data_IF_792463522902
#
_entry.id   IF_792463522902
#
_cell.length_a   1.000
_cell.length_b   1.000
_cell.length_c   1.000
_cell.angle_alpha   90.00
_cell.angle_beta   90.00
_cell.angle_gamma   90.00
#
_symmetry.space_group_name_H-M   'P 1'
#
loop_
_entity.id
_entity.type
_entity.pdbx_description
1 polymer ?
#
# COMPACT_ATOMS: atom_id res chain seq x y z
N UNK A 1 -54.31 -28.52 -7.02
CA UNK A 1 -54.01 -27.94 -8.38
C UNK A 1 -52.55 -27.60 -7.73
N UNK A 2 -51.42 -27.89 -7.73
CA UNK A 2 -50.31 -28.11 -7.53
C UNK A 2 -49.31 -27.61 -8.79
N UNK A 3 -48.70 -26.28 -8.90
CA UNK A 3 -48.08 -25.88 -9.76
C UNK A 3 -46.68 -26.74 -9.57
N UNK A 4 -45.98 -27.26 -10.44
CA UNK A 4 -44.96 -27.55 -10.65
C UNK A 4 -44.37 -26.35 -11.35
N UNK A 5 -43.01 -25.80 -10.63
CA UNK A 5 -41.80 -24.85 -10.86
C UNK A 5 -41.00 -25.95 -11.72
N UNK A 6 -40.83 -25.84 -12.89
CA UNK A 6 -39.45 -26.50 -13.33
C UNK A 6 -38.10 -25.75 -13.24
N UNK A 7 -37.70 -26.17 -12.60
CA UNK A 7 -36.08 -25.81 -12.25
C UNK A 7 -35.09 -26.30 -13.59
N UNK A 8 -34.39 -25.00 -13.86
CA UNK A 8 -33.43 -24.91 -14.57
C UNK A 8 -31.91 -25.59 -13.98
N UNK A 9 -31.20 -26.46 -14.56
CA UNK A 9 -30.03 -27.29 -14.63
C UNK A 9 -28.85 -26.20 -14.46
N UNK A 10 -28.82 -24.90 -13.69
CA UNK A 10 -27.49 -24.39 -13.47
C UNK A 10 -26.04 -25.37 -13.38
N UNK A 11 -25.37 -24.90 -14.58
CA UNK A 11 -24.10 -25.38 -14.04
C UNK A 11 -23.24 -25.07 -13.02
N UNK A 12 -23.45 -26.19 -12.08
CA UNK A 12 -22.45 -26.06 -10.87
C UNK A 12 -20.77 -26.61 -11.37
N UNK A 13 -19.93 -24.84 -12.01
CA UNK A 13 -18.77 -25.15 -12.24
C UNK A 13 -18.29 -23.98 -11.44
N UNK A 14 -18.64 -24.11 -10.45
CA UNK A 14 -17.35 -23.12 -9.31
C UNK A 14 -17.55 -23.51 -7.88
N UNK A 15 -17.40 -24.65 -7.83
CA UNK A 15 -16.78 -25.00 -6.46
C UNK A 15 -15.74 -25.74 -6.39
N UNK A 16 -14.76 -26.19 -7.19
CA UNK A 16 -13.54 -26.53 -7.56
C UNK A 16 -12.14 -25.79 -6.69
N UNK A 17 -12.25 -24.49 -6.26
CA UNK A 17 -11.09 -23.92 -5.78
C UNK A 17 -11.07 -23.09 -4.77
N UNK A 18 -11.74 -22.97 -3.92
CA UNK A 18 -11.76 -22.70 -2.69
C UNK A 18 -11.79 -23.55 -2.14
N UNK A 19 -11.00 -23.95 -0.75
CA UNK A 19 -11.39 -24.32 0.34
C UNK A 19 -12.36 -23.88 1.13
N UNK A 20 -13.23 -24.63 1.74
CA UNK A 20 -14.07 -23.86 2.49
C UNK A 20 -13.62 -23.45 3.92
N UNK A 21 -14.07 -22.01 4.00
CA UNK A 21 -13.46 -21.35 5.10
C UNK A 21 -14.67 -21.40 6.22
N UNK A 22 -15.74 -21.93 6.10
CA UNK A 22 -16.90 -22.20 6.63
C UNK A 22 -16.43 -22.25 8.50
N UNK A 23 -15.56 -22.82 8.95
CA UNK A 23 -15.45 -23.26 9.91
C UNK A 23 -14.31 -22.12 11.09
N UNK A 24 -13.83 -20.33 11.05
CA UNK A 24 -12.81 -20.07 11.95
C UNK A 24 -13.14 -20.34 13.36
N UNK A 25 -13.22 -21.42 13.78
CA UNK A 25 -13.89 -21.96 15.16
C UNK A 25 -11.90 -21.84 15.41
N UNK A 26 -11.39 -22.66 14.89
CA UNK A 26 -9.61 -22.85 15.11
C UNK A 26 -8.88 -21.40 15.62
N UNK A 27 -7.98 -21.68 16.14
CA UNK A 27 -6.80 -20.09 16.87
C UNK A 27 -6.58 -19.47 15.55
N UNK A 28 -6.26 -18.04 15.98
CA UNK A 28 -6.63 -16.88 14.66
C UNK A 28 -5.09 -17.23 13.57
N UNK A 29 -3.97 -17.80 13.99
CA UNK A 29 -2.58 -18.16 13.30
C UNK A 29 -2.77 -19.37 12.80
N UNK A 30 -4.01 -20.05 13.02
CA UNK A 30 -4.09 -21.05 11.46
C UNK A 30 -4.71 -21.22 10.38
N UNK A 31 -5.24 -20.03 10.64
CA UNK A 31 -6.38 -19.58 9.25
C UNK A 31 -5.30 -18.65 8.41
N UNK A 32 -4.86 -19.73 7.45
CA UNK A 32 -4.00 -18.93 6.05
C UNK A 32 -4.28 -19.28 4.95
N UNK A 33 -4.43 -18.11 3.96
CA UNK A 33 -5.19 -18.64 2.75
C UNK A 33 -4.66 -19.01 1.61
N UNK A 34 -4.71 -19.47 0.53
CA UNK A 34 -4.12 -20.70 -0.11
C UNK A 34 -3.90 -19.51 -1.76
N UNK A 35 -3.13 -18.37 -1.66
CA UNK A 35 -2.99 -17.46 -2.73
C UNK A 35 -1.72 -17.60 -3.49
N UNK A 36 -1.45 -19.08 -3.95
CA UNK A 36 0.24 -19.46 -4.28
C UNK A 36 0.68 -18.66 -5.97
N UNK A 37 -0.26 -17.60 -6.11
CA UNK A 37 0.07 -16.87 -7.90
C UNK A 37 0.57 -15.62 -6.96
N UNK A 38 0.19 -15.66 -6.11
CA UNK A 38 0.45 -13.98 -5.21
C UNK A 38 1.70 -14.14 -4.23
N UNK A 39 1.83 -15.27 -3.38
CA UNK A 39 3.10 -16.05 -3.11
C UNK A 39 4.57 -16.34 -4.16
N UNK A 40 4.07 -16.69 -5.69
CA UNK A 40 5.14 -16.73 -6.37
C UNK A 40 5.36 -15.35 -6.74
N UNK A 41 4.52 -14.77 -6.86
CA UNK A 41 5.00 -13.08 -7.26
C UNK A 41 5.64 -12.39 -6.46
N UNK A 42 5.68 -12.51 -5.31
CA UNK A 42 6.21 -12.22 -3.99
C UNK A 42 7.61 -12.80 -3.91
N UNK A 43 7.90 -13.95 -4.08
CA UNK A 43 9.07 -14.77 -3.88
C UNK A 43 9.99 -14.26 -4.97
N UNK A 44 9.08 -14.37 -6.68
CA UNK A 44 9.50 -13.62 -7.53
C UNK A 44 9.91 -12.07 -7.67
N UNK A 45 9.71 -11.04 -7.18
CA UNK A 45 9.86 -9.76 -7.10
C UNK A 45 10.90 -9.66 -5.58
N UNK A 46 11.47 -10.56 -4.95
CA UNK A 46 12.30 -11.11 -3.74
C UNK A 46 12.95 -11.15 -4.28
N UNK A 47 13.51 -12.30 -5.09
CA UNK A 47 14.28 -12.97 -6.00
C UNK A 47 15.25 -12.03 -6.80
N UNK A 48 14.41 -10.75 -7.51
CA UNK A 48 14.75 -10.25 -8.85
C UNK A 48 15.09 -9.11 -7.98
N UNK A 49 14.54 -8.36 -6.79
CA UNK A 49 15.62 -7.20 -6.11
C UNK A 49 16.86 -7.87 -5.51
N UNK A 50 16.95 -8.77 -5.17
CA UNK A 50 18.08 -9.67 -4.14
C UNK A 50 19.20 -9.91 -5.25
N UNK A 51 18.63 -10.57 -6.05
CA UNK A 51 19.92 -11.12 -7.45
C UNK A 51 20.36 -9.62 -8.14
N UNK A 52 19.31 -8.83 -8.13
CA UNK A 52 19.93 -7.38 -8.51
C UNK A 52 20.68 -6.82 -7.58
N UNK A 53 20.93 -6.56 -6.44
CA UNK A 53 21.66 -6.21 -5.07
C UNK A 53 22.88 -6.84 -5.16
N UNK A 54 22.85 -8.52 -5.34
CA UNK A 54 23.73 -9.10 -5.64
C UNK A 54 25.05 -8.51 -6.79
N UNK A 55 24.61 -8.93 -8.00
CA UNK A 55 25.01 -8.33 -9.47
C UNK A 55 25.57 -6.85 -9.48
N UNK A 56 24.69 -6.09 -8.44
CA UNK A 56 25.47 -4.63 -8.85
C UNK A 56 26.36 -4.81 -7.86
N UNK A 57 26.05 -5.37 -6.35
CA UNK A 57 27.87 -5.50 -5.40
C UNK A 57 28.84 -5.56 -6.15
N UNK A 58 29.05 -6.77 -7.26
CA UNK A 58 29.72 -7.10 -7.85
C UNK A 58 30.72 -6.33 -9.27
N UNK A 59 29.61 -5.63 -9.55
CA UNK A 59 30.01 -4.81 -10.56
C UNK A 59 30.45 -3.06 -9.70
N UNK A 60 29.59 -2.77 -8.87
CA UNK A 60 29.82 -1.30 -8.32
C UNK A 60 30.73 -1.31 -7.20
N UNK A 61 30.16 -2.59 -6.79
CA UNK A 61 30.94 -2.51 -5.25
C UNK A 61 29.63 -2.45 -4.26
N UNK A 62 30.81 -2.76 -2.52
CA UNK A 62 29.71 -3.02 -1.51
C UNK A 62 28.76 -1.41 -1.54
N UNK A 63 29.03 -0.14 -1.87
CA UNK A 63 28.55 1.16 -1.84
C UNK A 63 26.95 1.32 -3.12
N UNK A 64 27.17 0.10 -3.90
CA UNK A 64 25.81 0.07 -4.50
C UNK A 64 24.42 0.24 -4.33
N UNK A 65 23.94 -0.51 -3.28
CA UNK A 65 22.97 -0.44 -2.61
C UNK A 65 23.50 -0.57 -1.12
N UNK A 66 22.54 0.23 -0.16
CA UNK A 66 23.12 0.12 1.10
C UNK A 66 21.71 -0.94 1.67
N UNK A 67 22.66 -1.16 2.61
CA UNK A 67 21.36 -2.62 3.92
C UNK A 67 20.29 -2.18 4.06
N UNK A 68 20.37 -0.87 4.40
CA UNK A 68 19.03 0.16 5.07
C UNK A 68 18.13 -0.39 3.94
N UNK A 69 18.34 0.25 2.71
CA UNK A 69 17.45 -0.07 1.56
C UNK A 69 16.88 -1.34 1.55
N UNK A 70 17.76 -1.92 1.46
CA UNK A 70 17.24 -3.66 1.16
C UNK A 70 16.56 -4.48 2.11
N UNK A 71 16.89 -3.63 3.77
CA UNK A 71 15.86 -4.35 4.46
C UNK A 71 14.55 -3.56 4.44
N UNK A 72 14.13 -1.99 3.59
CA UNK A 72 13.44 -1.64 3.77
C UNK A 72 12.78 -2.25 2.63
N UNK A 73 13.08 -2.49 1.82
CA UNK A 73 12.33 -2.86 0.51
C UNK A 73 11.79 -4.52 0.78
N UNK A 74 12.53 -5.23 1.35
CA UNK A 74 12.37 -6.98 2.09
C UNK A 74 11.34 -6.73 2.94
N UNK A 75 11.42 -5.64 4.46
CA UNK A 75 9.79 -5.46 5.08
C UNK A 75 8.79 -4.57 4.08
N UNK A 76 8.81 -4.35 2.89
CA UNK A 76 7.65 -4.13 2.33
C UNK A 76 7.16 -4.95 1.97
N UNK A 77 7.92 -6.32 0.97
CA UNK A 77 7.53 -7.27 0.80
C UNK A 77 6.95 -8.38 1.71
N UNK A 78 7.12 -8.33 2.86
CA UNK A 78 6.56 -8.99 4.06
C UNK A 78 5.47 -8.29 4.25
N UNK A 79 5.49 -6.84 4.76
CA UNK A 79 3.85 -6.09 4.79
C UNK A 79 3.06 -6.66 4.06
N UNK A 80 3.59 -6.44 2.78
CA UNK A 80 2.43 -7.09 1.40
C UNK A 80 2.06 -8.58 1.72
N UNK A 81 3.23 -9.37 2.21
CA UNK A 81 2.97 -10.66 2.69
C UNK A 81 1.99 -11.02 3.66
N UNK A 82 2.36 -10.36 4.53
CA UNK A 82 1.39 -9.75 5.99
C UNK A 82 -0.01 -9.04 5.65
N UNK A 83 -0.09 -8.03 5.20
CA UNK A 83 -1.49 -8.16 4.43
C UNK A 83 -2.55 -9.06 4.03
N UNK A 84 -1.86 -9.61 3.03
CA UNK A 84 -2.50 -11.00 1.90
C UNK A 84 -2.58 -12.62 1.85
N UNK A 85 -1.12 -12.47 2.62
CA UNK A 85 -1.01 -14.25 2.51
C UNK A 85 -0.76 -14.32 4.21
N UNK A 86 -1.80 -13.82 4.90
CA UNK A 86 -1.75 -14.46 6.73
C UNK A 86 -2.88 -14.04 7.16
N UNK A 87 -3.08 -14.85 8.39
CA UNK A 87 -4.81 -14.81 9.21
C UNK A 87 -5.28 -13.24 8.97
N UNK A 88 -4.88 -12.09 8.59
CA UNK A 88 -5.53 -11.09 8.43
C UNK A 88 -6.53 -10.63 7.20
N UNK A 89 -5.70 -11.98 5.88
CA UNK A 89 -6.09 -11.81 4.80
C UNK A 89 -7.77 -12.58 4.79
N UNK A 90 -7.63 -13.68 5.94
CA UNK A 90 -8.75 -14.80 5.78
C UNK A 90 -10.20 -14.03 6.87
N UNK A 91 -9.50 -13.27 7.75
CA UNK A 91 -10.69 -12.90 8.77
C UNK A 91 -10.94 -11.39 8.28
N UNK A 92 -10.49 -10.61 7.54
CA UNK A 92 -10.75 -9.49 6.61
C UNK A 92 -12.08 -9.55 5.48
N UNK A 93 -12.29 -11.01 5.09
CA UNK A 93 -13.83 -11.41 4.70
C UNK A 93 -14.79 -11.19 5.43
N UNK A 94 -14.56 -11.58 6.68
CA UNK A 94 -15.53 -11.14 7.77
C UNK A 94 -15.70 -10.61 8.63
N UNK A 95 -14.56 -9.64 9.07
CA UNK A 95 -14.47 -8.44 9.87
C UNK A 95 -13.79 -7.27 9.35
N UNK A 96 -14.57 -6.50 9.64
CA UNK A 96 -14.33 -5.29 8.81
C UNK A 96 -12.95 -4.22 9.04
N UNK A 97 -13.00 -4.41 10.52
CA UNK A 97 -11.82 -4.12 11.33
C UNK A 97 -10.37 -4.96 10.75
N UNK A 98 -10.40 -6.21 10.48
CA UNK A 98 -9.57 -6.85 9.87
C UNK A 98 -9.16 -6.23 8.90
N UNK A 99 -10.13 -5.69 7.66
CA UNK A 99 -9.85 -5.76 6.28
C UNK A 99 -9.47 -4.25 6.49
N UNK A 100 -9.52 -2.78 7.25
CA UNK A 100 -9.14 -2.39 7.92
C UNK A 100 -7.70 -1.99 8.05
N UNK A 101 -6.97 -2.87 8.93
CA UNK A 101 -5.62 -3.43 9.29
C UNK A 101 -5.04 -3.47 7.57
N UNK A 102 -5.60 -4.38 6.93
CA UNK A 102 -5.12 -4.72 5.62
C UNK A 102 -4.96 -3.62 4.98
N UNK A 103 -5.44 -2.44 4.73
CA UNK A 103 -5.82 -1.68 4.05
C UNK A 103 -4.52 -0.68 4.45
N UNK A 104 -4.75 -0.67 5.90
CA UNK A 104 -3.15 0.20 6.38
C UNK A 104 -2.14 -0.19 6.03
N UNK A 105 -1.61 -1.80 6.21
CA UNK A 105 -0.66 -2.49 5.62
C UNK A 105 -0.25 -2.26 4.13
N UNK A 106 -1.21 -2.11 3.23
CA UNK A 106 -1.44 -1.96 1.90
C UNK A 106 -0.60 -0.47 1.49
N UNK A 107 -1.63 0.11 1.97
CA UNK A 107 -1.37 2.05 1.74
C UNK A 107 -0.64 2.87 2.51
N UNK A 108 -0.52 2.70 3.93
CA UNK A 108 0.52 3.38 4.32
C UNK A 108 2.09 2.92 4.98
N UNK A 109 2.03 1.59 4.97
CA UNK A 109 3.41 0.67 5.35
C UNK A 109 4.04 0.10 4.33
N UNK A 110 3.25 -0.96 3.31
CA UNK A 110 4.09 -1.51 2.24
C UNK A 110 4.87 -0.14 0.98
N UNK A 111 3.77 0.32 0.65
CA UNK A 111 4.24 1.79 -0.35
C UNK A 111 5.56 2.20 0.12
N UNK A 112 5.53 2.74 1.17
CA UNK A 112 7.08 4.04 1.36
C UNK A 112 8.17 2.80 1.62
N UNK A 113 7.52 1.57 2.29
CA UNK A 113 9.05 0.80 2.56
C UNK A 113 9.35 -0.03 1.44
N UNK A 114 8.76 -0.45 0.36
CA UNK A 114 9.38 -0.77 -1.25
C UNK A 114 9.50 0.67 -2.06
N UNK A 115 9.58 1.73 -1.66
CA UNK A 115 9.86 2.90 -2.62
C UNK A 115 11.43 3.63 -1.78
N UNK A 116 11.84 3.16 -0.61
CA UNK A 116 12.85 3.53 0.42
C UNK A 116 14.18 2.62 -0.11
N UNK A 117 13.44 1.38 -0.36
CA UNK A 117 14.26 0.31 -1.17
C UNK A 117 14.95 0.71 -2.27
N UNK A 118 14.24 1.76 -3.42
CA UNK A 118 14.70 2.28 -4.31
C UNK A 118 14.81 0.95 -5.71
N UNK A 119 13.41 0.47 -6.01
CA UNK A 119 13.58 -0.67 -6.03
C UNK A 119 14.03 -1.21 -7.72
N UNK A 120 13.95 -0.19 -8.62
CA UNK A 120 13.78 0.26 -10.03
C UNK A 120 15.36 -0.37 -10.31
N UNK A 121 16.44 0.34 -9.95
CA UNK A 121 17.52 -0.31 -10.49
C UNK A 121 18.12 -1.40 -9.86
N UNK A 122 18.18 -2.19 -8.84
CA UNK A 122 18.21 -3.33 -8.43
C UNK A 122 17.60 -4.42 -9.05
N UNK A 123 16.22 -4.11 -9.72
CA UNK A 123 15.23 -5.12 -9.80
C UNK A 123 15.55 -5.06 -11.27
N UNK A 124 15.69 -4.27 -12.53
CA UNK A 124 16.58 -4.11 -13.60
C UNK A 124 17.65 -4.54 -13.87
N UNK A 125 18.26 -5.01 -12.68
CA UNK A 125 19.68 -5.98 -12.88
C UNK A 125 19.67 -7.26 -11.96
N UNK A 126 18.26 -7.72 -11.49
CA UNK A 126 17.60 -9.32 -11.47
C UNK A 126 17.86 -9.63 -13.04
N UNK A 127 17.34 -8.77 -14.33
CA UNK A 127 17.09 -9.03 -15.24
C UNK A 127 18.31 -9.64 -15.99
N UNK A 128 17.71 -11.06 -17.02
CA UNK A 128 18.62 -10.70 -18.03
C UNK A 128 18.87 -9.53 -19.04
N UNK A 129 20.54 -9.55 -19.14
CA UNK A 129 21.21 -8.28 -19.73
C UNK A 129 20.08 -8.00 -21.14
N UNK A 130 19.32 -8.81 -22.24
CA UNK A 130 18.72 -8.12 -23.00
C UNK A 130 17.40 -7.72 -22.79
N UNK A 131 16.92 -7.91 -21.08
CA UNK A 131 15.11 -7.92 -20.97
C UNK A 131 15.60 -6.25 -19.81
N UNK A 132 17.16 -6.16 -18.85
CA UNK A 132 17.39 -4.94 -18.79
C UNK A 132 17.85 -3.59 -19.74
N UNK A 133 18.60 -3.93 -20.83
CA UNK A 133 18.73 -3.21 -22.05
C UNK A 133 17.23 -2.72 -22.56
N UNK A 134 16.38 -3.30 -23.11
CA UNK A 134 15.02 -3.53 -23.58
C UNK A 134 14.69 -2.39 -22.80
N UNK A 135 13.90 -2.71 -21.42
CA UNK A 135 13.32 -1.67 -20.00
C UNK A 135 14.31 -0.54 -19.96
N UNK A 136 15.41 -0.88 -19.89
CA UNK A 136 15.95 0.54 -19.46
C UNK A 136 16.02 1.55 -20.53
N UNK A 137 15.87 0.70 -21.74
CA UNK A 137 15.54 2.07 -22.87
C UNK A 137 13.91 2.81 -22.77
N UNK A 138 13.10 1.65 -22.37
CA UNK A 138 11.85 2.53 -22.59
C UNK A 138 11.78 3.46 -21.36
N UNK A 139 12.56 3.06 -20.19
CA UNK A 139 12.46 4.34 -19.27
C UNK A 139 13.28 5.60 -19.48
N UNK A 140 14.30 5.60 -20.64
CA UNK A 140 14.89 6.37 -20.89
C UNK A 140 14.31 7.80 -21.22
N UNK A 141 14.59 9.15 -20.48
CA UNK A 141 13.70 10.66 -20.97
C UNK A 141 13.36 11.04 -22.46
N UNK A 142 12.29 11.11 -22.47
CA UNK A 142 11.57 11.67 -23.89
C UNK A 142 10.90 10.36 -24.28
N UNK A 143 11.22 9.27 -24.21
CA UNK A 143 10.30 7.80 -24.39
C UNK A 143 8.64 8.04 -23.96
N UNK A 144 7.80 7.49 -24.88
CA UNK A 144 6.63 7.68 -24.20
C UNK A 144 6.04 7.14 -22.68
N UNK A 145 6.92 5.91 -22.43
CA UNK A 145 6.77 5.30 -21.07
C UNK A 145 6.95 6.23 -20.03
N UNK A 146 8.60 6.96 -20.08
CA UNK A 146 8.89 8.02 -19.23
C UNK A 146 8.24 9.20 -19.06
N UNK A 147 7.30 9.50 -20.44
CA UNK A 147 6.51 11.05 -19.77
C UNK A 147 5.05 10.42 -19.07
N UNK A 148 4.70 9.13 -19.44
CA UNK A 148 3.72 8.72 -18.74
C UNK A 148 3.98 8.35 -17.55
N UNK A 149 4.94 7.72 -16.69
CA UNK A 149 5.42 7.81 -15.78
C UNK A 149 6.14 9.18 -15.19
N UNK A 150 6.44 10.04 -15.56
CA UNK A 150 6.38 11.74 -15.41
C UNK A 150 5.00 12.17 -14.77
N UNK A 151 3.71 11.76 -15.89
CA UNK A 151 2.98 12.67 -15.85
C UNK A 151 1.92 11.48 -14.43
N UNK A 152 1.93 10.49 -14.34
CA UNK A 152 1.35 9.77 -13.04
C UNK A 152 2.02 10.02 -11.74
N UNK A 153 3.42 10.02 -11.85
CA UNK A 153 3.88 10.93 -10.57
C UNK A 153 3.90 11.87 -10.60
N UNK A 154 3.08 13.20 -11.09
CA UNK A 154 3.22 14.38 -10.62
C UNK A 154 2.17 14.43 -9.54
N UNK A 155 2.65 15.51 -8.44
CA UNK A 155 2.13 15.54 -6.93
C UNK A 155 0.75 15.36 -6.69
N UNK A 156 0.29 16.44 -8.00
CA UNK A 156 -1.02 16.40 -8.62
C UNK A 156 -2.13 15.32 -9.19
N UNK A 157 -1.60 14.44 -9.36
CA UNK A 157 -2.28 13.65 -10.20
C UNK A 157 -1.78 12.06 -9.28
N UNK A 158 -0.96 12.04 -8.54
CA UNK A 158 -0.60 11.25 -7.69
C UNK A 158 -1.38 11.29 -6.12
N UNK A 159 -1.81 12.58 -5.45
CA UNK A 159 -2.91 12.64 -4.44
C UNK A 159 -3.94 12.75 -5.18
N UNK A 160 -4.29 12.97 -6.07
CA UNK A 160 -6.18 13.04 -6.62
C UNK A 160 -6.28 11.11 -6.50
N UNK A 161 -5.26 10.55 -8.00
CA UNK A 161 -5.36 9.39 -7.60
C UNK A 161 -5.50 8.37 -6.70
N UNK A 162 -4.80 9.15 -5.73
CA UNK A 162 -4.85 7.99 -4.04
C UNK A 162 -6.26 8.62 -3.16
N UNK A 163 -6.38 9.69 -3.41
CA UNK A 163 -7.89 10.20 -2.58
C UNK A 163 -9.30 9.76 -3.23
N UNK A 164 -9.28 9.81 -4.54
CA UNK A 164 -9.91 9.17 -4.87
C UNK A 164 -10.24 8.06 -5.19
N UNK A 165 -9.29 6.71 -5.16
CA UNK A 165 -8.91 5.53 -5.17
C UNK A 165 -9.88 5.30 -3.60
N UNK A 166 -9.63 5.89 -2.39
CA UNK A 166 -9.78 5.60 -1.17
C UNK A 166 -11.17 6.04 -0.96
N UNK A 167 -11.54 7.28 -1.32
CA UNK A 167 -12.89 8.15 -1.79
C UNK A 167 -13.83 6.40 -2.05
N UNK A 168 -13.97 6.52 -3.04
CA UNK A 168 -14.87 5.47 -4.49
C UNK A 168 -15.14 3.96 -3.67
N UNK A 169 -13.66 3.06 -2.81
CA UNK A 169 -13.48 1.92 -2.19
C UNK A 169 -14.74 1.88 -1.23
N UNK A 170 -14.09 3.24 -0.28
CA UNK A 170 -15.22 3.80 1.09
C UNK A 170 -16.72 3.59 0.93
N UNK A 171 -17.30 4.33 -0.51
CA UNK A 171 -18.74 4.08 -0.54
C UNK A 171 -19.24 2.67 -0.38
N UNK A 172 -20.57 2.64 0.60
CA UNK A 172 -20.97 1.41 0.64
C UNK A 172 -21.46 0.59 -0.71
N UNK A 173 -21.67 1.30 -2.01
CA UNK A 173 -22.10 0.63 -2.97
C UNK A 173 -20.86 -0.37 -3.63
N UNK A 174 -20.10 0.31 -3.56
CA UNK A 174 -18.40 -0.17 -4.13
C UNK A 174 -17.88 -0.98 -3.36
N UNK A 175 -17.56 -0.94 -2.32
CA UNK A 175 -17.40 -1.57 -0.81
C UNK A 175 -18.18 -2.86 -1.18
N UNK A 176 -19.33 -3.10 -1.04
CA UNK A 176 -20.26 -4.36 -1.16
C UNK A 176 -20.11 -5.12 -2.26
N UNK A 177 -19.69 -4.15 -3.75
CA UNK A 177 -19.09 -5.01 -4.88
C UNK A 177 -17.97 -5.96 -4.64
N UNK A 178 -16.97 -4.98 -4.11
CA UNK A 178 -15.91 -5.87 -3.94
C UNK A 178 -15.89 -6.35 -2.99
N UNK A 179 -16.28 -6.48 -1.78
CA UNK A 179 -16.59 -7.90 -0.61
C UNK A 179 -17.33 -8.90 -1.47
N UNK A 180 -18.44 -8.21 -2.66
CA UNK A 180 -18.89 -9.97 -3.02
C UNK A 180 -18.66 -10.38 -4.44
N UNK A 181 -17.15 -9.37 -4.54
CA UNK A 181 -16.80 -9.85 -5.96
C UNK A 181 -15.21 -10.01 -5.64
N UNK A 182 -14.50 -11.91 -6.04
CA UNK A 182 -13.06 -11.96 -6.28
C UNK A 182 -12.29 -10.76 -6.92
N UNK A 183 -12.66 -10.73 -8.04
CA UNK A 183 -11.64 -9.75 -9.23
C UNK A 183 -12.32 -8.74 -8.60
N UNK A 184 -13.05 -7.80 -8.17
CA UNK A 184 -13.28 -6.62 -7.46
C UNK A 184 -12.65 -6.27 -6.36
N UNK A 185 -12.28 -7.14 -5.55
CA UNK A 185 -11.77 -7.27 -4.02
C UNK A 185 -10.18 -7.00 -4.68
N UNK A 186 -9.72 -8.11 -5.63
CA UNK A 186 -8.49 -7.79 -6.42
C UNK A 186 -8.22 -6.60 -6.43
N UNK A 187 -8.94 -6.09 -7.38
CA UNK A 187 -8.69 -4.47 -8.38
C UNK A 187 -9.05 -3.56 -7.32
N UNK A 188 -9.36 -3.83 -6.12
CA UNK A 188 -9.24 -3.04 -5.15
C UNK A 188 -8.05 -3.06 -4.43
N UNK A 189 -7.63 -3.45 -4.16
CA UNK A 189 -6.15 -3.95 -3.01
C UNK A 189 -4.56 -3.48 -4.46
N UNK A 190 -4.77 -4.00 -5.80
CA UNK A 190 -4.32 -3.64 -6.76
C UNK A 190 -4.36 -2.08 -6.99
N UNK A 191 -5.65 -1.20 -7.09
CA UNK A 191 -5.73 0.09 -7.05
C UNK A 191 -4.85 0.68 -5.70
N UNK A 192 -5.47 0.32 -4.82
CA UNK A 192 -5.01 0.51 -3.31
C UNK A 192 -3.34 0.64 -3.18
N UNK A 193 -2.29 -0.48 -3.44
CA UNK A 193 -1.17 -0.55 -3.67
C UNK A 193 -0.58 0.52 -4.53
N UNK A 194 -1.34 0.68 -5.77
CA UNK A 194 -0.52 1.12 -6.90
C UNK A 194 -0.58 2.52 -7.09
N UNK A 195 -1.67 3.20 -6.22
CA UNK A 195 -2.23 5.16 -6.43
C UNK A 195 -1.68 5.33 -4.68
N UNK A 196 -1.46 4.50 -4.22
CA UNK A 196 0.00 5.03 -2.72
C UNK A 196 1.50 4.74 -3.22
N UNK A 197 1.71 3.66 -4.04
CA UNK A 197 3.27 4.23 -4.41
C UNK A 197 3.24 5.21 -5.58
N UNK A 198 2.40 5.49 -6.02
CA UNK A 198 2.25 6.97 -6.45
C UNK A 198 2.13 7.81 -6.09
N UNK A 199 1.33 7.91 -4.62
CA UNK A 199 1.49 8.79 -3.69
C UNK A 199 2.17 9.36 -3.03
N UNK A 200 3.19 8.39 -2.34
CA UNK A 200 4.63 7.95 -1.36
C UNK A 200 5.60 8.37 -3.23
N UNK A 201 5.72 8.33 -4.13
CA UNK A 201 6.59 8.50 -4.42
C UNK A 201 7.43 10.20 -4.44
N UNK A 202 5.97 11.25 -5.07
CA UNK A 202 7.00 12.65 -4.63
C UNK A 202 7.36 12.49 -3.28
N UNK A 203 7.33 12.11 -2.29
CA UNK A 203 8.02 12.15 -0.92
C UNK A 203 8.71 11.57 -0.52
N UNK A 204 9.32 10.63 -1.03
CA UNK A 204 9.94 9.60 -0.80
C UNK A 204 10.88 9.71 -2.17
N UNK A 205 11.09 9.55 -3.06
CA UNK A 205 11.78 10.45 -4.27
C UNK A 205 12.25 9.11 -4.80
N UNK A 206 12.36 7.97 -4.45
CA UNK A 206 13.17 6.66 -4.64
C UNK A 206 14.56 6.63 -6.47
N UNK A 207 14.07 7.25 -6.99
CA UNK A 207 14.92 7.70 -7.86
C UNK A 207 16.17 8.02 -8.10
N UNK A 208 16.24 9.48 -7.10
CA UNK A 208 17.21 10.55 -7.11
C UNK A 208 17.38 11.60 -7.87
N UNK A 209 15.96 11.83 -8.68
CA UNK A 209 16.04 13.16 -9.50
C UNK A 209 15.69 14.37 -9.05
N UNK A 210 15.32 15.13 -10.07
CA UNK A 210 15.10 16.66 -9.75
C UNK A 210 13.99 17.07 -8.98
N UNK A 211 12.93 15.57 -8.91
CA UNK A 211 11.37 15.85 -8.11
C UNK A 211 10.95 15.78 -7.03
N UNK A 212 12.13 16.18 -6.47
CA UNK A 212 12.03 16.30 -4.77
C UNK A 212 11.08 17.27 -4.14
N UNK A 213 9.71 17.03 -3.57
CA UNK A 213 8.94 18.15 -3.33
C UNK A 213 9.94 19.14 -2.37
N UNK A 214 9.74 20.61 -1.77
CA UNK A 214 9.96 20.80 -1.20
C UNK A 214 9.60 21.13 0.29
N UNK A 215 10.35 21.02 1.10
CA UNK A 215 9.60 21.36 2.23
C UNK A 215 7.63 21.42 2.51
N UNK A 216 8.17 22.84 2.46
CA UNK A 216 7.41 23.26 2.06
C UNK A 216 5.91 23.10 1.56
N UNK A 217 6.12 22.26 0.44
CA UNK A 217 5.13 21.78 -1.07
C UNK A 217 4.79 20.61 -0.32
N UNK A 218 5.59 19.76 0.49
CA UNK A 218 5.05 18.56 1.34
C UNK A 218 4.45 18.18 2.04
N UNK A 219 4.58 19.78 3.20
CA UNK A 219 3.25 19.60 3.63
C UNK A 219 1.70 19.62 3.59
N UNK A 220 1.21 20.32 2.50
CA UNK A 220 -0.18 20.61 2.06
C UNK A 220 0.06 19.40 1.09
N UNK A 221 0.77 18.85 0.79
CA UNK A 221 0.24 17.75 -0.04
C UNK A 221 0.24 16.19 0.97
N UNK A 222 0.63 16.25 2.20
CA UNK A 222 0.25 14.84 2.86
C UNK A 222 -1.32 15.45 3.55
N UNK A 223 -1.79 16.81 3.55
CA UNK A 223 -3.06 16.65 4.12
C UNK A 223 -4.30 16.31 3.73
N UNK A 224 -4.68 15.74 2.69
CA UNK A 224 -5.66 15.43 1.73
C UNK A 224 -5.95 14.16 2.47
N UNK A 225 -5.39 13.34 1.70
CA UNK A 225 -5.45 11.87 2.61
C UNK A 225 -5.66 11.72 3.89
N UNK A 226 -5.01 12.54 4.35
CA UNK A 226 -5.18 12.66 6.51
C UNK A 226 -5.99 13.13 6.59
N UNK A 227 -6.73 14.38 6.11
CA UNK A 227 -7.83 14.90 6.30
C UNK A 227 -9.17 13.83 5.57
N UNK A 228 -8.98 12.57 4.51
CA UNK A 228 -9.93 11.86 4.13
C UNK A 228 -10.18 10.38 5.09
N UNK A 229 -8.76 10.40 5.61
CA UNK A 229 -9.29 8.88 6.21
C UNK A 229 -9.41 9.44 7.81
N UNK A 230 -9.22 10.75 8.31
CA UNK A 230 -9.66 10.67 9.27
C UNK A 230 -10.96 11.20 9.10
N UNK A 231 -12.26 11.57 8.45
CA UNK A 231 -13.15 12.33 8.21
C UNK A 231 -14.00 10.79 8.06
N UNK A 232 -13.80 9.84 6.94
CA UNK A 232 -14.08 8.14 6.72
C UNK A 232 -13.99 7.96 8.01
N UNK A 233 -12.50 7.26 8.84
CA UNK A 233 -13.04 6.96 9.90
C UNK A 233 -13.59 7.57 11.29
N UNK A 234 -13.86 8.63 11.41
CA UNK A 234 -14.72 9.25 11.98
C UNK A 234 -16.40 8.76 11.61
N UNK A 235 -16.68 8.97 10.79
CA UNK A 235 -18.30 8.96 10.46
C UNK A 235 -18.19 7.39 10.51
N UNK A 236 -17.05 6.26 9.96
CA UNK A 236 -17.43 4.99 10.34
C UNK A 236 -17.38 4.56 12.15
N UNK A 237 -17.04 5.38 12.95
CA UNK A 237 -16.75 5.31 14.39
C UNK A 237 -17.73 5.34 14.89
N UNK A 238 -18.41 6.74 14.42
CA UNK A 238 -19.96 7.32 14.93
C UNK A 238 -21.30 6.89 14.62
N UNK A 239 -20.60 5.99 13.85
CA UNK A 239 -22.30 5.27 13.17
C UNK A 239 -22.97 4.47 14.26
N UNK A 240 -23.84 4.67 14.43
CA UNK A 240 -25.09 4.06 14.99
C UNK A 240 -25.87 2.74 14.16
N UNK A 241 -25.33 2.53 13.07
CA UNK A 241 -25.64 1.72 12.58
C UNK A 241 -24.87 0.89 11.39
N UNK A 242 -25.09 -0.53 10.56
CA UNK A 242 -23.80 -1.05 9.80
C UNK A 242 -24.04 -0.19 8.35
N UNK A 243 -22.99 0.48 7.84
CA UNK A 243 -22.89 1.06 6.58
C UNK A 243 -23.35 0.01 5.21
N UNK A 244 -21.99 -1.21 5.63
CA UNK A 244 -21.72 -1.82 4.77
C UNK A 244 -22.87 -3.50 4.82
N UNK A 245 -22.75 -3.71 4.32
CA UNK A 245 -24.42 -4.74 3.99
C UNK A 245 -23.97 -6.22 4.44
N UNK A 246 -22.52 -6.26 3.62
CA UNK A 246 -21.61 -7.32 3.69
C UNK A 246 -21.37 -8.12 4.62
N UNK A 247 -21.68 -6.97 5.99
CA UNK A 247 -21.06 -7.53 7.48
C UNK A 247 -22.59 -8.12 8.23
N UNK A 248 -23.76 -7.56 7.46
CA UNK A 248 -24.97 -7.81 8.41
C UNK A 248 -25.53 -8.88 9.18
N UNK A 249 -25.03 -9.83 8.30
CA UNK A 249 -25.71 -11.11 8.25
C UNK A 249 -24.89 -12.36 8.51
N UNK A 250 -23.93 -11.73 8.37
CA UNK A 250 -22.89 -12.83 8.91
C UNK A 250 -22.45 -13.14 10.14
N UNK A 251 -22.41 -14.45 10.23
CA UNK A 251 -21.74 -14.81 11.38
C UNK A 251 -20.08 -14.42 12.05
N UNK A 252 -20.04 -13.46 12.67
CA UNK A 252 -18.65 -12.65 13.30
C UNK A 252 -17.90 -13.64 14.13
N UNK A 253 -16.14 -14.03 13.95
CA UNK A 253 -15.98 -14.18 15.28
C UNK A 253 -15.96 -13.62 16.32
N UNK A 254 -15.34 -14.11 17.46
CA UNK A 254 -15.23 -13.11 18.58
C UNK A 254 -16.32 -12.63 19.47
N UNK A 255 -17.73 -13.37 19.01
CA UNK A 255 -19.23 -12.34 19.23
C UNK A 255 -18.83 -10.76 18.98
N UNK A 256 -18.53 -10.46 17.97
CA UNK A 256 -18.39 -8.77 17.33
C UNK A 256 -20.00 -8.52 16.99
N UNK A 257 -20.66 -7.58 17.10
CA UNK A 257 -21.57 -6.97 16.21
C UNK A 257 -21.18 -6.49 14.89
N UNK A 258 -21.83 -6.37 13.88
CA UNK A 258 -21.77 -5.47 13.15
C UNK A 258 -21.11 -3.76 12.91
N UNK A 259 -22.06 -3.34 14.13
CA UNK A 259 -21.76 -1.95 14.60
C UNK A 259 -20.58 -1.92 15.40
N UNK A 260 -20.36 -2.73 16.02
CA UNK A 260 -19.06 -2.59 16.90
C UNK A 260 -17.76 -2.95 15.95
N UNK A 261 -17.55 -3.65 15.18
CA UNK A 261 -16.90 -4.31 14.16
C UNK A 261 -16.55 -2.72 12.84
N UNK A 262 -17.88 -2.56 12.94
CA UNK A 262 -17.75 -1.22 11.70
C UNK A 262 -16.62 -0.01 12.76
N UNK A 263 -17.40 0.17 13.80
CA UNK A 263 -16.88 1.32 14.90
C UNK A 263 -15.18 0.85 15.11
N UNK A 264 -14.75 -0.36 15.52
CA UNK A 264 -13.32 -0.94 15.58
C UNK A 264 -12.56 -0.20 14.35
N UNK A 265 -13.00 -0.80 13.31
CA UNK A 265 -12.57 -0.44 11.79
C UNK A 265 -12.51 0.96 11.59
N UNK A 266 -13.30 1.87 12.01
CA UNK A 266 -13.47 3.23 11.81
C UNK A 266 -12.24 3.88 13.07
N UNK A 267 -12.10 3.64 13.77
CA UNK A 267 -10.70 4.02 15.12
C UNK A 267 -10.07 3.72 14.61
N UNK A 268 -9.20 1.79 13.47
CA UNK A 268 -8.07 1.73 13.24
C UNK A 268 -8.00 2.73 12.33
N UNK A 269 -8.95 3.60 11.68
CA UNK A 269 -8.51 3.78 9.83
C UNK A 269 -8.24 5.66 10.69
N UNK A 270 -8.96 6.26 12.08
CA UNK A 270 -7.92 7.11 11.87
C UNK A 270 -7.57 7.76 12.95
N UNK A 271 -6.85 7.03 13.96
CA UNK A 271 -6.30 6.77 15.17
C UNK A 271 -4.76 6.50 14.76
N UNK A 272 -4.64 5.17 14.15
CA UNK A 272 -3.39 4.51 13.64
C UNK A 272 -3.43 4.67 12.23
N UNK A 273 -3.78 5.16 11.54
CA UNK A 273 -4.01 5.59 9.77
C UNK A 273 -3.90 6.99 10.15
N UNK A 274 -4.49 7.89 10.80
CA UNK A 274 -3.98 9.56 11.26
C UNK A 274 -2.32 9.52 11.39
N UNK A 275 -1.96 8.44 12.37
CA UNK A 275 -0.64 8.86 13.19
C UNK A 275 0.20 8.43 12.04
N UNK A 276 0.51 7.64 11.36
CA UNK A 276 1.10 7.33 9.55
C UNK A 276 1.06 7.91 9.11
N UNK A 277 0.13 9.40 8.83
CA UNK A 277 0.48 10.64 8.44
C UNK A 277 0.96 11.83 8.93
N UNK A 278 0.39 11.66 10.36
CA UNK A 278 1.08 12.62 11.12
C UNK A 278 3.03 12.67 11.36
N UNK A 279 3.25 11.71 11.52
CA UNK A 279 4.96 11.52 11.53
C UNK A 279 5.52 12.17 10.94
N UNK A 280 5.52 11.82 8.94
CA UNK A 280 5.99 12.49 7.92
C UNK A 280 5.36 13.95 7.98
N UNK A 281 4.60 14.84 8.37
CA UNK A 281 3.79 15.65 8.63
C UNK A 281 4.75 16.58 9.53
N UNK A 282 4.94 15.89 10.75
CA UNK A 282 5.82 16.36 11.85
C UNK A 282 7.61 16.62 11.08
N UNK A 283 7.82 15.68 10.90
CA UNK A 283 9.24 15.41 9.99
C UNK A 283 9.23 16.72 9.61
N UNK A 284 8.64 17.05 8.27
CA UNK A 284 8.71 18.07 7.39
C UNK A 284 8.25 19.47 8.05
N UNK A 285 7.80 19.26 8.89
CA UNK A 285 7.81 20.57 9.29
C UNK A 285 8.74 20.97 10.17
N UNK A 286 9.35 19.92 11.24
CA UNK A 286 11.01 20.31 11.83
C UNK A 286 11.87 20.60 10.87
N UNK A 287 11.97 19.58 9.56
CA UNK A 287 13.08 19.94 8.53
C UNK A 287 12.68 21.47 8.02
N UNK A 288 11.88 21.76 7.89
CA UNK A 288 11.15 23.45 7.43
C UNK A 288 11.97 24.40 7.97
N UNK A 289 11.73 24.52 9.40
CA UNK A 289 11.74 25.17 10.51
C UNK A 289 13.62 25.53 10.81
N UNK A 290 14.08 23.85 10.68
CA UNK A 290 16.06 23.88 10.40
C UNK A 290 15.67 24.62 9.05
N UNK A 291 15.54 24.74 8.27
CA UNK A 291 16.28 25.45 7.06
C UNK A 291 15.63 26.76 7.17
N UNK A 292 15.11 27.05 7.51
CA UNK A 292 15.00 28.39 7.90
C UNK A 292 15.90 29.27 8.56
N UNK A 293 15.78 28.41 10.18
CA UNK A 293 16.66 28.86 11.27
C UNK A 293 18.02 29.31 10.43
N UNK A 294 18.53 28.14 9.67
CA UNK A 294 19.77 28.12 8.63
C UNK A 294 20.05 29.13 7.82
N UNK A 295 19.24 29.78 7.51
CA UNK A 295 18.77 30.72 6.70
C UNK A 295 18.42 32.61 6.76
N UNK A 296 18.58 32.04 8.55
CA UNK A 296 18.60 33.67 9.17
C UNK A 296 19.58 34.33 9.00
N UNK A 297 19.95 36.34 9.21
CA UNK A 297 21.01 36.47 8.63
C UNK A 297 21.35 36.40 10.35
N UNK A 298 22.91 35.99 10.76
CA UNK A 298 23.53 35.94 12.07
C UNK A 298 23.60 34.61 12.32
N UNK A 299 23.32 33.36 11.71
CA UNK A 299 23.40 31.75 12.13
C UNK A 299 24.92 31.64 11.82
N UNK A 300 25.81 31.20 12.69
CA UNK A 300 27.03 30.94 13.14
C UNK A 300 27.29 29.93 11.71
N UNK A 301 28.60 30.25 10.90
CA UNK A 301 29.27 29.48 9.58
C UNK A 301 29.22 27.98 10.33
N UNK A 302 28.11 26.97 9.72
CA UNK A 302 28.56 25.59 10.12
C UNK A 302 29.71 24.94 10.00
N UNK A 303 30.34 25.41 10.77
CA UNK A 303 32.19 24.16 10.95
C UNK A 303 32.50 23.68 9.78
N UNK A 304 33.02 24.16 8.42
CA UNK A 304 33.51 22.90 7.04
C UNK A 304 34.21 22.24 8.47
N UNK A 305 34.37 20.90 7.97
CA UNK A 305 35.18 19.88 8.51
C UNK A 305 36.26 20.15 7.38
N UNK A 306 37.25 20.85 8.20
CA UNK A 306 38.71 20.81 7.67
C UNK A 306 39.26 18.90 7.40
N UNK A 307 39.08 18.64 6.08
CA UNK A 307 40.31 17.63 6.01
C UNK A 307 41.54 17.21 7.20
N UNK A 308 41.38 16.44 8.03
CA UNK A 308 42.64 16.22 8.35
C UNK A 308 43.44 15.60 7.82
N UNK A 309 44.52 15.99 7.12
CA UNK A 309 46.03 15.94 6.52
C UNK A 309 46.25 14.62 6.74
#
# INVERSE_FOLDING_TARGET
>A
MKARTAGFPGVEVATLLAPGHDDLTGPFWTAWPAEPLLLIALIAAAGLYGLGCYRLHRVVGARAVSSSRATAFFAGIITVALALLSPIAVYSERLFFMHMIQHLLLLLIAPPLLLLGRPLVPSLWGLPAQWRVVLGQLLVPGRPLARLGYLITTPLVAVAAFVITIAVWHLPVFYDVAQGRTFMHDLEHLLFVGTALLYWWPVIHPTGGQRRLSYARALPYLLPPFLESMLIGVLLTFADRPLYRTYVDVAMPWGFTAVTDQQLGGLIMWIPGGLFFLIPLIGLLMALLRQEDARAPGSPPTASRQPTS
#
